data_IF_192939230540
#
_entry.id   IF_192939230540
#
_cell.length_a   1.000
_cell.length_b   1.000
_cell.length_c   1.000
_cell.angle_alpha   90.00
_cell.angle_beta   90.00
_cell.angle_gamma   90.00
#
_symmetry.space_group_name_H-M   'P 1'
#
loop_
_entity.id
_entity.type
_entity.pdbx_description
1 polymer ?
#
# COMPACT_ATOMS: atom_id res chain seq x y z
N UNK A 1 -25.61 14.43 3.93
CA UNK A 1 -26.83 14.94 4.73
C UNK A 1 -27.06 13.55 5.70
N UNK A 2 -26.70 14.52 7.60
CA UNK A 2 -26.71 13.36 8.21
C UNK A 2 -27.58 12.65 8.13
N UNK A 3 -28.90 12.68 8.08
CA UNK A 3 -30.51 12.52 8.73
C UNK A 3 -31.44 11.85 7.35
N UNK A 4 -31.34 11.60 6.03
CA UNK A 4 -31.63 11.70 4.98
C UNK A 4 -32.43 10.46 4.62
N UNK A 5 -33.18 10.19 4.85
CA UNK A 5 -34.51 10.08 5.37
C UNK A 5 -34.78 9.44 6.48
N UNK A 6 -33.64 8.53 6.63
CA UNK A 6 -33.35 7.81 8.40
C UNK A 6 -32.38 7.68 9.02
N UNK A 7 -32.23 8.15 10.01
CA UNK A 7 -30.86 8.51 11.17
C UNK A 7 -29.94 7.56 11.05
N UNK A 8 -30.59 6.13 10.69
CA UNK A 8 -29.06 4.85 10.66
C UNK A 8 -29.48 4.17 9.11
N UNK A 9 -30.85 4.81 8.41
CA UNK A 9 -30.55 4.00 7.08
C UNK A 9 -29.43 4.57 6.12
N UNK A 10 -30.50 3.61 4.93
CA UNK A 10 -28.87 4.05 3.71
C UNK A 10 -29.63 5.34 3.30
N UNK A 11 -29.01 6.81 3.66
CA UNK A 11 -29.64 7.86 3.50
C UNK A 11 -27.96 8.20 2.62
N UNK A 12 -29.34 8.39 0.94
CA UNK A 12 -27.96 9.40 -0.30
C UNK A 12 -29.57 10.34 -0.59
N UNK A 13 -28.63 11.66 -1.10
CA UNK A 13 -29.23 12.86 -1.41
C UNK A 13 -30.20 12.21 -2.92
N UNK A 14 -29.82 11.23 -3.98
CA UNK A 14 -29.84 10.80 -5.30
C UNK A 14 -31.14 9.87 -5.10
N UNK A 15 -31.29 9.45 -3.85
CA UNK A 15 -31.98 8.07 -3.68
C UNK A 15 -33.70 8.36 -3.56
N UNK A 16 -34.31 7.49 -4.47
CA UNK A 16 -35.95 7.92 -4.25
C UNK A 16 -36.62 7.47 -2.75
N UNK A 17 -37.70 7.83 -2.73
CA UNK A 17 -38.30 7.50 -1.49
C UNK A 17 -38.55 5.79 -1.38
N UNK A 18 -38.95 5.77 -2.65
CA UNK A 18 -38.94 3.77 -2.88
C UNK A 18 -37.75 3.21 -3.13
N UNK A 19 -36.56 4.18 -3.70
CA UNK A 19 -35.39 2.92 -3.73
C UNK A 19 -35.17 2.86 -2.07
N UNK A 20 -35.12 3.87 -1.18
CA UNK A 20 -35.04 3.93 0.80
C UNK A 20 -35.73 2.21 1.22
N UNK A 21 -36.85 2.59 0.70
CA UNK A 21 -38.08 1.40 1.34
C UNK A 21 -37.71 0.26 0.70
N UNK A 22 -37.35 -0.05 -0.33
CA UNK A 22 -37.07 -1.32 -0.79
C UNK A 22 -35.23 -1.77 0.04
N UNK A 23 -34.70 -0.89 0.00
CA UNK A 23 -33.13 -1.17 0.80
C UNK A 23 -33.67 -1.50 2.78
N UNK A 24 -34.56 -0.38 2.99
CA UNK A 24 -34.72 -0.78 4.42
C UNK A 24 -35.52 -2.28 4.50
N UNK A 25 -36.51 -2.05 3.46
CA UNK A 25 -36.80 -3.52 3.71
C UNK A 25 -36.35 -4.57 3.62
N UNK A 26 -35.14 -5.08 2.57
CA UNK A 26 -34.59 -5.95 2.33
C UNK A 26 -33.51 -6.49 3.32
N UNK A 27 -32.63 -5.11 4.10
CA UNK A 27 -32.20 -5.42 5.32
C UNK A 27 -33.02 -5.83 6.57
N UNK A 28 -34.28 -5.16 7.08
CA UNK A 28 -35.27 -5.86 7.99
C UNK A 28 -35.75 -7.50 7.76
N UNK A 29 -35.91 -7.96 6.49
CA UNK A 29 -36.29 -9.42 5.74
C UNK A 29 -35.08 -10.00 6.19
N UNK A 30 -33.19 -9.44 6.24
CA UNK A 30 -32.15 -9.97 6.22
C UNK A 30 -31.46 -9.79 7.84
N UNK A 31 -32.93 -9.14 8.59
CA UNK A 31 -31.77 -8.87 10.29
C UNK A 31 -31.20 -8.00 10.42
N UNK A 32 -30.72 -7.44 9.28
CA UNK A 32 -29.65 -6.41 9.62
C UNK A 32 -29.88 -5.42 10.08
N UNK A 33 -29.66 -4.77 11.09
CA UNK A 33 -29.66 -3.08 11.67
C UNK A 33 -29.34 -2.36 10.84
N UNK A 34 -27.78 -2.30 10.55
CA UNK A 34 -26.66 -1.57 10.15
C UNK A 34 -25.97 -2.34 8.93
N UNK A 35 -25.78 -1.45 7.70
CA UNK A 35 -24.78 -2.12 6.84
C UNK A 35 -23.37 -1.69 6.94
N UNK A 36 -22.88 -2.34 7.81
CA UNK A 36 -21.54 -2.28 7.78
C UNK A 36 -20.48 -3.21 7.71
N UNK A 37 -20.09 -3.70 6.24
CA UNK A 37 -18.36 -4.38 5.67
C UNK A 37 -17.29 -3.78 6.34
N UNK A 38 -16.58 -4.82 7.05
CA UNK A 38 -15.52 -4.72 7.22
C UNK A 38 -14.29 -4.45 5.99
N UNK A 39 -14.13 -3.28 5.87
CA UNK A 39 -13.10 -3.53 4.61
C UNK A 39 -11.65 -3.53 4.97
N UNK A 40 -11.26 -3.78 5.96
CA UNK A 40 -9.57 -4.37 6.45
C UNK A 40 -10.14 -6.54 6.10
N UNK A 41 -11.19 -6.77 5.89
CA UNK A 41 -11.33 -8.20 5.98
C UNK A 41 -11.38 -8.23 4.42
N UNK A 42 -11.15 -9.62 4.28
CA UNK A 42 -11.76 -10.09 2.52
C UNK A 42 -13.03 -10.14 2.04
N UNK A 43 -13.54 -9.62 0.85
CA UNK A 43 -14.87 -10.00 0.84
C UNK A 43 -15.39 -11.38 0.98
N UNK A 44 -14.74 -12.37 1.04
CA UNK A 44 -15.39 -13.38 1.06
C UNK A 44 -15.44 -13.80 2.38
N UNK A 45 -15.06 -12.93 3.63
CA UNK A 45 -15.58 -13.25 4.89
C UNK A 45 -16.74 -13.47 5.27
N UNK A 46 -17.32 -14.31 5.94
CA UNK A 46 -18.78 -14.78 6.09
C UNK A 46 -19.44 -13.13 6.68
N UNK A 47 -19.47 -12.46 7.52
CA UNK A 47 -19.67 -11.92 7.71
C UNK A 47 -19.81 -10.57 6.43
N UNK A 48 -18.92 -10.16 5.70
CA UNK A 48 -18.66 -9.18 4.65
C UNK A 48 -19.71 -10.03 3.46
N UNK A 49 -19.01 -11.53 3.09
CA UNK A 49 -20.55 -11.95 2.25
C UNK A 49 -21.54 -11.95 2.36
N UNK A 50 -22.11 -12.25 3.41
CA UNK A 50 -23.16 -12.18 3.83
C UNK A 50 -23.92 -10.67 3.41
N UNK A 51 -23.40 -9.90 4.46
CA UNK A 51 -23.48 -8.22 3.86
C UNK A 51 -23.46 -7.43 2.03
N UNK A 52 -22.91 -8.33 1.24
CA UNK A 52 -22.53 -8.40 -0.22
C UNK A 52 -23.29 -8.51 -1.33
N UNK A 53 -24.14 -10.12 -0.11
CA UNK A 53 -25.20 -11.09 -0.58
C UNK A 53 -26.50 -10.09 -0.79
N UNK A 54 -26.47 -9.19 0.74
CA UNK A 54 -28.06 -8.22 0.76
C UNK A 54 -27.74 -7.26 -0.28
N UNK A 55 -26.53 -6.39 -0.70
CA UNK A 55 -26.41 -5.59 -1.36
C UNK A 55 -26.92 -6.25 -2.66
N UNK A 56 -26.41 -7.45 -3.34
CA UNK A 56 -26.78 -8.02 -4.40
C UNK A 56 -28.15 -7.85 -4.75
N UNK A 57 -28.74 -8.78 -3.23
CA UNK A 57 -30.20 -8.99 -3.74
C UNK A 57 -31.22 -7.61 -3.70
N UNK A 58 -30.84 -6.35 -2.75
CA UNK A 58 -31.63 -5.48 -2.70
C UNK A 58 -31.32 -4.47 -4.58
N UNK A 59 -30.51 -4.69 -5.04
CA UNK A 59 -29.73 -4.36 -6.43
C UNK A 59 -30.75 -5.30 -7.26
N UNK A 60 -31.38 -6.44 -7.19
CA UNK A 60 -32.13 -7.16 -8.12
C UNK A 60 -33.47 -6.34 -7.78
N UNK A 61 -33.54 -6.60 -6.41
CA UNK A 61 -34.92 -5.75 -6.53
C UNK A 61 -34.60 -4.39 -6.73
N UNK A 62 -34.56 -3.54 -6.65
CA UNK A 62 -34.55 -2.20 -7.88
C UNK A 62 -34.75 -1.86 -8.93
N UNK A 63 -33.88 -3.68 -9.82
CA UNK A 63 -33.89 -3.22 -11.09
C UNK A 63 -35.54 -3.74 -11.67
N UNK A 64 -35.99 -4.86 -10.65
CA UNK A 64 -37.28 -5.61 -10.97
C UNK A 64 -38.14 -4.66 -10.68
N UNK A 65 -38.04 -3.49 -10.04
CA UNK A 65 -39.25 -2.70 -9.67
C UNK A 65 -39.16 -1.33 -10.60
N UNK A 66 -37.97 -1.26 -11.07
CA UNK A 66 -37.99 -0.27 -12.39
C UNK A 66 -37.23 0.94 -11.88
N UNK A 67 -36.63 0.84 -10.35
CA UNK A 67 -36.33 1.92 -9.76
C UNK A 67 -34.62 2.49 -10.60
N UNK A 68 -33.85 1.39 -11.67
CA UNK A 68 -32.69 1.56 -12.16
C UNK A 68 -33.27 1.19 -13.84
N UNK A 69 -33.58 1.67 -14.76
CA UNK A 69 -33.52 2.08 -15.87
C UNK A 69 -32.33 1.48 -17.13
N UNK A 70 -32.50 1.01 -17.71
CA UNK A 70 -31.53 0.43 -18.93
C UNK A 70 -30.99 -0.94 -18.60
N UNK A 71 -31.18 -1.27 -17.28
CA UNK A 71 -30.86 -2.94 -16.95
C UNK A 71 -31.56 -3.33 -16.64
N UNK A 72 -31.51 -4.98 -17.61
CA UNK A 72 -32.73 -6.05 -17.50
C UNK A 72 -32.05 -7.17 -17.25
N UNK A 73 -32.74 -7.68 -15.91
CA UNK A 73 -32.70 -8.83 -15.03
C UNK A 73 -32.30 -10.33 -16.08
N UNK A 74 -33.04 -10.07 -17.24
CA UNK A 74 -33.14 -11.04 -18.15
C UNK A 74 -31.67 -10.87 -19.24
N UNK A 75 -30.69 -9.59 -19.27
CA UNK A 75 -29.79 -9.95 -20.09
C UNK A 75 -28.90 -10.25 -19.12
N UNK A 76 -28.96 -9.22 -17.99
CA UNK A 76 -27.47 -9.57 -16.83
C UNK A 76 -28.19 -11.01 -15.68
N UNK A 77 -27.31 -12.02 -15.72
CA UNK A 77 -27.77 -12.69 -14.49
C UNK A 77 -27.10 -12.45 -13.26
N UNK A 78 -27.50 -13.12 -12.36
CA UNK A 78 -27.31 -12.92 -10.88
C UNK A 78 -25.83 -13.00 -10.85
N UNK A 79 -25.16 -14.07 -11.78
CA UNK A 79 -23.85 -13.62 -11.54
C UNK A 79 -22.69 -13.04 -12.17
N UNK A 80 -23.44 -12.47 -12.95
CA UNK A 80 -22.41 -11.17 -13.69
C UNK A 80 -22.68 -10.38 -12.70
N UNK A 81 -23.86 -9.59 -11.90
CA UNK A 81 -23.92 -8.97 -10.99
C UNK A 81 -23.16 -8.57 -10.18
N UNK A 82 -22.99 -10.00 -9.34
CA UNK A 82 -22.47 -10.09 -8.59
C UNK A 82 -20.69 -10.11 -8.71
N UNK A 83 -20.16 -11.40 -10.21
CA UNK A 83 -18.76 -10.76 -10.53
C UNK A 83 -18.47 -8.99 -10.61
N UNK A 84 -19.79 -8.25 -11.23
CA UNK A 84 -19.32 -7.09 -11.26
C UNK A 84 -19.18 -5.82 -9.79
N UNK A 85 -20.06 -6.22 -8.80
CA UNK A 85 -20.13 -5.85 -7.44
C UNK A 85 -18.92 -6.17 -7.14
N UNK A 86 -18.60 -7.21 -6.92
CA UNK A 86 -17.31 -7.93 -6.37
C UNK A 86 -15.63 -7.11 -6.96
N UNK A 87 -16.05 -6.93 -7.90
CA UNK A 87 -14.70 -6.16 -9.02
C UNK A 87 -14.92 -4.87 -8.49
N UNK A 88 -15.90 -4.00 -8.33
CA UNK A 88 -16.27 -2.74 -7.76
C UNK A 88 -15.62 -2.56 -6.12
N UNK A 89 -16.46 -3.55 -5.62
CA UNK A 89 -15.79 -3.59 -4.07
C UNK A 89 -14.29 -3.57 -3.76
N UNK A 90 -13.71 -4.90 -4.51
CA UNK A 90 -12.15 -4.95 -4.45
C UNK A 90 -11.36 -4.31 -4.91
N UNK A 91 -11.84 -3.45 -6.34
CA UNK A 91 -10.36 -3.01 -6.87
C UNK A 91 -10.88 -1.22 -6.67
N UNK A 92 -11.72 -0.88 -6.15
CA UNK A 92 -11.86 0.60 -5.46
C UNK A 92 -12.25 0.76 -4.29
N UNK A 93 -12.85 -0.06 -4.13
CA UNK A 93 -13.26 0.55 -2.35
C UNK A 93 -12.24 -0.18 -1.08
N UNK A 94 -11.88 -1.37 -1.29
CA UNK A 94 -11.04 -1.95 -0.64
C UNK A 94 -9.42 -1.34 -0.72
N UNK A 95 -9.25 -1.30 -2.28
CA UNK A 95 -8.25 -0.88 -2.46
C UNK A 95 -8.10 0.54 -1.79
N UNK A 96 -8.84 1.61 -2.11
CA UNK A 96 -8.37 2.93 -1.49
C UNK A 96 -8.83 2.94 -0.24
N UNK A 97 -9.59 1.85 0.68
CA UNK A 97 -9.09 2.19 1.91
C UNK A 97 -7.66 1.34 2.80
N UNK A 98 -7.51 0.50 1.72
CA UNK A 98 -5.63 -0.08 2.01
C UNK A 98 -4.97 1.23 1.69
N UNK A 99 -5.19 1.63 0.75
CA UNK A 99 -4.37 2.95 0.54
C UNK A 99 -4.24 3.99 1.34
N UNK A 100 -5.33 4.14 2.03
CA UNK A 100 -5.35 4.95 3.06
C UNK A 100 -4.50 4.87 3.96
N UNK A 101 -4.66 3.54 4.87
CA UNK A 101 -4.57 2.95 5.68
C UNK A 101 -2.89 2.62 5.74
N UNK A 102 -2.22 1.94 4.95
CA UNK A 102 -0.42 1.95 4.32
C UNK A 102 -0.48 3.63 3.80
N UNK A 103 -1.35 4.54 3.56
CA UNK A 103 -0.81 5.61 3.10
C UNK A 103 0.06 6.23 4.01
N UNK A 104 -0.49 6.14 5.29
CA UNK A 104 -0.18 7.18 6.29
C UNK A 104 1.45 6.88 6.68
N UNK A 105 1.68 5.11 6.44
CA UNK A 105 3.20 5.06 7.20
C UNK A 105 4.38 4.79 5.66
N UNK A 106 3.29 4.73 4.82
CA UNK A 106 4.07 4.09 3.38
C UNK A 106 4.44 5.21 2.26
N UNK A 107 4.28 6.41 2.50
CA UNK A 107 5.00 7.52 1.86
C UNK A 107 6.35 7.81 2.00
N UNK A 108 6.77 7.85 3.51
CA UNK A 108 7.54 8.41 3.68
C UNK A 108 8.81 7.20 3.61
N UNK A 109 8.52 5.91 4.07
CA UNK A 109 9.28 4.83 3.41
C UNK A 109 9.69 4.61 2.30
N UNK A 110 8.37 4.96 1.37
CA UNK A 110 9.03 4.77 -0.42
C UNK A 110 9.89 5.76 -0.81
N UNK A 111 9.66 6.99 -0.01
CA UNK A 111 10.74 8.26 -0.61
C UNK A 111 11.59 7.96 0.27
N UNK A 112 11.92 7.12 1.37
CA UNK A 112 13.45 6.75 1.63
C UNK A 112 14.06 6.28 0.95
N UNK A 113 12.83 4.68 0.39
CA UNK A 113 13.48 3.59 -0.54
C UNK A 113 14.04 4.12 -2.39
N UNK A 114 12.86 5.72 -2.16
CA UNK A 114 13.31 5.96 -4.06
C UNK A 114 14.71 6.78 -3.73
N UNK A 115 15.06 7.66 -2.77
CA UNK A 115 16.34 8.29 -2.41
C UNK A 115 17.41 7.40 -2.04
N UNK A 116 17.25 5.97 -1.42
CA UNK A 116 17.95 5.12 -1.29
C UNK A 116 19.07 4.82 -3.17
N UNK A 117 18.03 3.86 -3.29
CA UNK A 117 18.41 3.43 -5.29
C UNK A 117 18.79 5.04 -5.56
N UNK A 118 18.45 5.95 -5.74
CA UNK A 118 19.41 7.08 -6.49
C UNK A 118 20.21 7.51 -6.05
N UNK A 119 20.60 7.46 -4.93
CA UNK A 119 22.29 7.72 -4.67
C UNK A 119 23.06 6.50 -4.75
N UNK A 120 22.40 5.61 -4.54
CA UNK A 120 23.59 4.39 -4.91
C UNK A 120 23.68 4.05 -6.60
N UNK A 121 22.55 4.68 -7.51
CA UNK A 121 22.86 4.71 -8.86
C UNK A 121 23.72 5.85 -9.16
N UNK A 122 23.99 7.10 -8.06
CA UNK A 122 24.80 8.27 -8.77
C UNK A 122 26.37 7.63 -8.73
N UNK A 123 26.43 6.97 -7.24
CA UNK A 123 27.57 6.74 -6.56
C UNK A 123 28.31 6.04 -7.53
N UNK A 124 27.32 4.90 -8.23
CA UNK A 124 28.06 3.80 -8.94
C UNK A 124 28.46 4.56 -10.58
N UNK A 125 27.73 5.38 -10.94
CA UNK A 125 28.26 6.15 -11.78
C UNK A 125 29.33 6.81 -11.72
N UNK A 126 29.46 7.20 -10.41
CA UNK A 126 30.77 8.29 -10.12
C UNK A 126 31.91 7.48 -9.91
N UNK A 127 31.24 5.95 -9.25
CA UNK A 127 32.50 5.12 -9.63
C UNK A 127 33.57 4.52 -10.36
N UNK A 128 32.08 4.37 -11.44
CA UNK A 128 32.63 3.71 -12.39
C UNK A 128 33.26 5.09 -13.65
N UNK A 129 32.86 6.37 -13.21
CA UNK A 129 33.64 6.94 -14.37
C UNK A 129 35.16 7.49 -13.68
N UNK A 130 35.40 7.44 -12.63
CA UNK A 130 36.51 7.33 -11.70
C UNK A 130 37.56 6.54 -12.26
N UNK A 131 36.73 4.88 -12.39
CA UNK A 131 37.41 4.20 -12.84
C UNK A 131 37.84 4.30 -14.03
N UNK A 132 37.16 4.37 -15.05
CA UNK A 132 37.10 4.61 -16.25
C UNK A 132 38.57 5.61 -16.80
N UNK A 133 38.81 6.81 -15.83
CA UNK A 133 39.43 7.83 -15.89
C UNK A 133 41.43 7.23 -15.24
N UNK A 134 41.01 6.20 -15.08
CA UNK A 134 42.86 5.16 -14.47
C UNK A 134 42.71 3.68 -14.71
N UNK A 135 43.35 3.53 -16.12
CA UNK A 135 43.47 2.44 -17.46
C UNK A 135 43.93 1.32 -16.20
N UNK A 136 44.90 1.51 -15.14
CA UNK A 136 44.93 0.53 -14.38
C UNK A 136 43.95 -0.09 -13.43
N UNK A 137 43.17 0.17 -13.29
CA UNK A 137 41.63 0.13 -12.36
C UNK A 137 40.35 -0.30 -13.17
N UNK A 138 40.67 -0.90 -14.62
CA UNK A 138 40.00 -1.45 -15.38
C UNK A 138 39.33 -2.37 -15.05
N UNK A 139 39.92 -3.16 -14.31
CA UNK A 139 39.46 -4.85 -13.89
C UNK A 139 38.47 -4.58 -12.60
N UNK A 140 38.76 -3.76 -12.18
CA UNK A 140 37.66 -3.33 -10.86
C UNK A 140 36.13 -2.92 -11.06
N UNK A 141 36.06 -2.81 -12.59
CA UNK A 141 34.54 -2.35 -12.98
C UNK A 141 33.81 -3.73 -13.04
N UNK A 142 33.68 -4.65 -13.13
CA UNK A 142 32.90 -5.74 -12.45
C UNK A 142 32.33 -5.69 -11.37
N UNK A 143 33.53 -5.44 -9.99
CA UNK A 143 33.37 -5.60 -8.74
C UNK A 143 32.65 -3.98 -8.35
N UNK A 144 32.70 -3.28 -9.28
CA UNK A 144 31.84 -1.96 -8.52
C UNK A 144 30.63 -2.26 -9.25
N UNK A 145 30.22 -2.82 -10.11
CA UNK A 145 28.79 -3.18 -10.88
C UNK A 145 28.16 -4.39 -10.05
N UNK A 146 29.03 -4.90 -9.09
CA UNK A 146 28.18 -5.71 -7.93
C UNK A 146 28.30 -5.46 -7.00
N UNK A 147 29.48 -4.57 -6.10
CA UNK A 147 29.56 -4.45 -5.16
C UNK A 147 29.05 -2.93 -3.95
N UNK A 148 28.36 -2.44 -4.77
CA UNK A 148 27.22 -1.25 -4.67
C UNK A 148 26.23 -1.72 -4.07
N UNK A 149 26.60 -2.08 -2.38
CA UNK A 149 25.60 -3.16 -1.65
C UNK A 149 24.58 -1.41 -1.26
N UNK A 150 23.28 -2.27 -1.24
CA UNK A 150 22.25 -1.30 -0.38
C UNK A 150 22.48 -0.77 1.46
N UNK A 151 24.09 -0.69 1.38
CA UNK A 151 24.28 -0.47 2.88
C UNK A 151 23.41 0.92 3.60
N UNK A 152 22.61 0.37 4.83
CA UNK A 152 21.64 1.32 5.24
C UNK A 152 22.54 2.71 6.17
N UNK A 153 22.73 3.87 5.36
CA UNK A 153 23.24 4.71 6.37
C UNK A 153 21.83 5.77 7.02
N UNK A 154 22.18 5.38 8.44
CA UNK A 154 21.15 5.45 9.43
C UNK A 154 20.95 7.11 9.20
N UNK A 155 19.70 7.66 8.91
CA UNK A 155 20.01 9.10 9.18
C UNK A 155 19.47 9.45 10.48
N UNK A 156 19.17 8.50 11.32
CA UNK A 156 18.45 8.64 12.69
C UNK A 156 19.35 8.67 14.16
N UNK A 157 20.80 8.82 13.63
CA UNK A 157 21.66 9.01 15.20
C UNK A 157 21.72 10.64 15.37
N UNK A 158 20.85 11.44 15.96
CA UNK A 158 21.08 12.42 16.99
C UNK A 158 21.80 12.22 18.00
N UNK A 159 23.06 12.81 17.91
CA UNK A 159 24.28 12.89 18.82
C UNK A 159 23.68 13.64 19.50
N UNK A 160 23.33 13.46 21.16
CA UNK A 160 22.99 14.63 21.99
C UNK A 160 23.82 15.51 22.69
N UNK A 161 25.16 14.87 22.06
CA UNK A 161 26.65 15.49 23.01
C UNK A 161 27.55 16.74 21.46
N UNK A 162 27.02 16.84 20.47
CA UNK A 162 27.88 17.59 19.50
C UNK A 162 27.05 18.94 19.09
N UNK A 163 27.15 19.80 19.99
CA UNK A 163 26.86 21.55 18.86
C UNK A 163 27.32 21.99 17.67
N UNK A 164 27.25 20.90 16.57
CA UNK A 164 27.57 20.97 14.93
C UNK A 164 26.19 21.40 14.70
N UNK A 165 26.24 21.90 13.61
CA UNK A 165 24.51 22.40 12.76
C UNK A 165 24.43 21.36 11.59
N UNK A 166 25.65 20.45 11.61
CA UNK A 166 25.57 19.19 10.82
C UNK A 166 24.90 17.90 11.04
N UNK A 167 24.15 17.21 10.92
CA UNK A 167 23.92 16.04 11.54
C UNK A 167 25.42 15.39 10.88
N UNK A 168 25.50 14.31 11.96
CA UNK A 168 27.05 13.67 11.80
C UNK A 168 26.28 12.07 11.20
N UNK A 169 26.54 11.86 10.27
CA UNK A 169 25.99 10.47 9.62
C UNK A 169 27.46 9.20 10.01
N UNK A 170 26.39 9.09 10.94
CA UNK A 170 27.40 7.26 11.23
C UNK A 170 26.69 6.40 10.56
N UNK A 171 28.10 5.73 9.45
CA UNK A 171 27.71 4.56 8.58
C UNK A 171 28.23 3.47 9.56
N UNK A 172 27.04 2.76 9.99
CA UNK A 172 26.84 1.49 10.49
C UNK A 172 27.15 0.04 9.07
N UNK A 173 28.54 0.01 8.88
CA UNK A 173 29.05 -1.09 8.39
C UNK A 173 28.29 -2.45 8.42
N UNK A 174 27.41 -2.90 7.86
CA UNK A 174 27.34 -4.47 8.43
C UNK A 174 28.26 -5.10 7.96
N UNK A 175 28.35 -6.11 8.94
CA UNK A 175 29.55 -7.06 8.44
C UNK A 175 29.31 -8.08 7.20
N UNK A 176 30.38 -7.66 6.34
CA UNK A 176 30.33 -8.49 5.24
C UNK A 176 30.89 -9.84 5.50
N UNK A 177 29.93 -10.72 4.63
CA UNK A 177 30.36 -11.92 4.78
C UNK A 177 31.80 -12.81 3.83
N UNK A 178 32.34 -11.74 3.33
CA UNK A 178 33.50 -12.03 2.41
C UNK A 178 34.14 -11.20 3.64
N UNK A 179 34.04 -10.51 4.77
CA UNK A 179 35.64 -9.99 5.39
C UNK A 179 36.11 -11.47 6.29
N UNK A 180 37.51 -11.73 5.71
CA UNK A 180 38.35 -12.58 6.43
C UNK A 180 38.40 -11.88 7.46
N UNK A 181 38.15 -12.61 8.81
CA UNK A 181 39.14 -12.65 10.14
C UNK A 181 40.13 -12.54 10.12
N UNK A 182 41.22 -12.83 9.05
CA UNK A 182 42.68 -11.82 8.64
C UNK A 182 42.82 -10.62 8.55
N UNK A 183 42.21 -10.24 7.59
CA UNK A 183 41.95 -8.66 7.57
C UNK A 183 41.94 -7.81 8.33
N UNK A 184 40.80 -8.35 9.13
CA UNK A 184 39.95 -7.44 10.36
C UNK A 184 41.15 -7.09 11.52
N UNK A 185 41.87 -8.21 11.45
CA UNK A 185 42.91 -8.30 12.39
C UNK A 185 44.20 -7.33 12.14
N UNK A 186 44.87 -7.96 10.23
CA UNK A 186 45.33 -6.98 10.11
C UNK A 186 45.24 -5.29 9.96
N UNK A 187 43.70 -4.73 10.08
CA UNK A 187 43.65 -3.69 9.82
C UNK A 187 43.60 -2.66 11.35
N UNK A 188 43.03 -3.51 12.19
CA UNK A 188 43.47 -3.04 13.59
C UNK A 188 44.73 -2.69 14.27
N UNK A 189 45.44 -3.63 13.79
CA UNK A 189 47.13 -3.86 14.02
C UNK A 189 47.62 -2.22 13.19
N UNK A 190 46.99 -1.73 11.80
CA UNK A 190 47.85 -0.65 11.10
C UNK A 190 46.99 0.46 12.15
N UNK A 191 45.96 0.16 12.22
CA UNK A 191 45.44 2.03 13.19
C UNK A 191 46.09 1.77 14.80
N UNK A 192 46.73 1.17 15.28
CA UNK A 192 47.45 1.28 16.41
C UNK A 192 49.10 1.84 16.37
N UNK A 193 49.41 1.86 14.77
CA UNK A 193 50.62 2.65 14.73
C UNK A 193 50.35 4.04 14.34
#
# INVERSE_FOLDING_TARGET
>A
DPSFPYSNGPGHCQASAQTLAIILQTMRKSGVVKFRSDLSQGFSTGNNQFLWNIALQTFINLVCLGEYTGISIDIYHKEDIWTALRNHVWLRLMRRYQEQILGFESQDAKAKAQRRRSCMTKLCLAQVKYILSKPLLYELLPVVENCCSDDETDDDAMDEENNSTQPTKRCTVLCLPWRSTFLEKLMVHINIL
#
